data_IF_361012204014
#
_entry.id   IF_361012204014
#
_cell.length_a   1.000
_cell.length_b   1.000
_cell.length_c   1.000
_cell.angle_alpha   90.00
_cell.angle_beta   90.00
_cell.angle_gamma   90.00
#
_symmetry.space_group_name_H-M   'P 1'
#
loop_
_entity.id
_entity.type
_entity.pdbx_description
1 polymer ?
#
# COMPACT_ATOMS: atom_id res chain seq x y z
N UNK A 1 -8.15 -28.15 -31.08
CA UNK A 1 -8.22 -27.13 -29.87
C UNK A 1 -7.40 -27.70 -28.72
N UNK A 2 -5.97 -27.22 -28.46
CA UNK A 2 -5.01 -28.10 -27.28
C UNK A 2 -5.89 -28.25 -26.09
N UNK A 3 -5.62 -29.72 -25.50
CA UNK A 3 -6.59 -29.83 -24.34
C UNK A 3 -6.81 -29.02 -23.21
N UNK A 4 -7.65 -28.71 -22.46
CA UNK A 4 -7.96 -27.98 -20.75
C UNK A 4 -6.82 -28.73 -20.12
N UNK A 5 -6.15 -27.65 -19.41
CA UNK A 5 -5.13 -28.11 -18.89
C UNK A 5 -6.00 -28.12 -17.02
N UNK A 6 -7.13 -27.75 -17.29
CA UNK A 6 -8.03 -27.85 -15.88
C UNK A 6 -9.46 -27.66 -16.56
N UNK A 7 -9.98 -28.67 -16.06
CA UNK A 7 -11.43 -28.78 -16.20
C UNK A 7 -12.34 -28.50 -15.23
N UNK A 8 -13.17 -27.57 -15.02
CA UNK A 8 -14.44 -27.41 -14.30
C UNK A 8 -15.98 -28.07 -14.79
N UNK A 9 -16.13 -27.71 -16.06
CA UNK A 9 -17.31 -28.50 -16.68
C UNK A 9 -16.90 -29.49 -17.55
N UNK A 10 -16.72 -30.88 -17.71
CA UNK A 10 -16.59 -31.48 -18.49
C UNK A 10 -17.76 -31.42 -19.87
N UNK A 11 -18.76 -30.71 -19.88
CA UNK A 11 -19.52 -30.66 -20.93
C UNK A 11 -19.65 -29.26 -20.79
N UNK A 12 -18.07 -28.22 -20.67
CA UNK A 12 -18.11 -27.00 -20.57
C UNK A 12 -18.29 -26.26 -22.21
N UNK A 13 -18.34 -25.39 -22.53
CA UNK A 13 -18.65 -24.24 -23.72
C UNK A 13 -17.59 -23.13 -23.68
N UNK A 14 -16.92 -22.88 -22.88
CA UNK A 14 -15.86 -21.90 -23.09
C UNK A 14 -14.44 -22.32 -22.58
N UNK A 15 -13.43 -21.92 -23.21
CA UNK A 15 -11.96 -22.30 -22.50
C UNK A 15 -11.72 -20.93 -22.15
N UNK A 16 -10.97 -20.93 -20.90
CA UNK A 16 -10.12 -19.58 -20.48
C UNK A 16 -9.11 -20.02 -20.50
N UNK A 17 -8.31 -18.96 -21.69
CA UNK A 17 -7.06 -18.69 -21.60
C UNK A 17 -6.03 -17.80 -20.71
N UNK A 18 -5.48 -18.17 -19.17
CA UNK A 18 -4.89 -17.84 -18.68
C UNK A 18 -3.88 -17.53 -18.98
N UNK A 19 -3.10 -16.71 -19.55
CA UNK A 19 -1.85 -16.06 -19.23
C UNK A 19 -0.79 -15.62 -18.32
N UNK A 20 0.41 -15.30 -18.17
CA UNK A 20 1.05 -14.82 -17.48
C UNK A 20 0.67 -15.21 -15.66
N UNK A 21 0.17 -16.38 -15.68
CA UNK A 21 -0.32 -16.62 -14.08
C UNK A 21 0.62 -16.58 -12.98
N UNK A 22 -0.19 -16.00 -11.68
CA UNK A 22 0.49 -16.03 -10.39
C UNK A 22 1.78 -14.90 -10.66
N UNK A 23 1.53 -13.91 -11.01
CA UNK A 23 1.98 -12.46 -10.94
C UNK A 23 2.32 -12.02 -9.44
N UNK A 24 3.10 -11.13 -9.11
CA UNK A 24 3.37 -10.62 -8.19
C UNK A 24 2.19 -10.20 -7.23
N UNK A 25 2.04 -10.52 -6.37
CA UNK A 25 0.55 -10.10 -5.45
C UNK A 25 1.14 -8.80 -4.45
N UNK A 26 0.45 -7.45 -4.33
CA UNK A 26 0.66 -6.65 -3.80
C UNK A 26 2.23 -6.67 -3.46
N UNK A 27 2.84 -6.06 -4.27
CA UNK A 27 4.48 -5.61 -3.72
C UNK A 27 4.95 -4.83 -2.79
N UNK A 28 6.04 -5.39 -2.40
CA UNK A 28 6.54 -4.13 -1.48
C UNK A 28 7.13 -2.80 -2.19
N UNK A 29 6.24 -1.72 -1.43
CA UNK A 29 6.54 -0.49 -1.87
C UNK A 29 8.41 -0.13 -2.09
N UNK A 30 9.38 -0.92 -1.98
CA UNK A 30 10.57 -0.95 -1.76
C UNK A 30 11.45 -1.50 -3.44
N UNK A 31 9.88 -2.34 -4.23
CA UNK A 31 10.86 -3.24 -5.27
C UNK A 31 10.49 -2.54 -5.96
N UNK A 32 11.63 -1.23 -6.61
CA UNK A 32 11.89 -1.00 -7.97
C UNK A 32 11.74 -2.35 -8.67
N UNK A 33 11.14 -2.11 -9.12
CA UNK A 33 10.50 -3.36 -10.77
C UNK A 33 11.72 -2.86 -12.12
N UNK A 34 12.27 -2.37 -11.74
CA UNK A 34 13.42 -2.55 -12.55
C UNK A 34 14.71 -3.69 -12.86
N UNK A 35 14.49 -4.08 -12.64
CA UNK A 35 15.19 -5.67 -12.74
C UNK A 35 14.84 -7.10 -13.64
N UNK A 36 14.39 -5.91 -14.43
CA UNK A 36 14.15 -7.03 -15.89
C UNK A 36 14.25 -6.06 -17.27
N UNK A 37 14.94 -5.94 -17.14
CA UNK A 37 15.81 -5.58 -18.61
C UNK A 37 17.07 -6.26 -19.05
N UNK A 38 17.57 -7.13 -19.66
CA UNK A 38 18.30 -7.31 -20.28
C UNK A 38 19.72 -7.83 -19.53
N UNK A 39 19.85 -8.58 -19.01
CA UNK A 39 21.51 -9.26 -19.09
C UNK A 39 21.57 -10.47 -19.77
N UNK A 40 21.71 -10.22 -21.30
CA UNK A 40 23.19 -11.30 -21.51
C UNK A 40 23.24 -10.67 -22.57
N UNK A 41 24.65 -10.46 -22.67
CA UNK A 41 25.46 -10.62 -24.17
C UNK A 41 27.14 -10.07 -23.18
N UNK A 42 27.67 -11.39 -23.51
CA UNK A 42 29.12 -11.20 -22.74
C UNK A 42 30.16 -10.38 -24.07
N UNK A 43 31.12 -9.46 -23.25
CA UNK A 43 32.78 -9.30 -24.16
C UNK A 43 32.62 -8.96 -25.28
N UNK A 44 33.15 -7.66 -25.13
CA UNK A 44 35.02 -7.55 -25.47
C UNK A 44 35.43 -6.07 -25.29
N UNK A 45 36.63 -5.56 -24.90
CA UNK A 45 37.60 -4.44 -24.53
C UNK A 45 37.76 -4.48 -25.96
N UNK A 46 38.42 -2.87 -26.42
CA UNK A 46 39.32 -2.19 -26.39
C UNK A 46 38.84 -0.55 -26.69
N UNK A 47 39.72 0.58 -25.77
CA UNK A 47 41.13 1.13 -25.86
C UNK A 47 40.04 2.37 -26.56
N UNK A 48 40.53 3.47 -26.33
CA UNK A 48 40.73 4.85 -26.67
C UNK A 48 40.63 5.77 -27.46
N UNK A 49 39.58 7.00 -27.32
CA UNK A 49 40.12 8.13 -27.51
C UNK A 49 39.09 9.24 -27.43
N UNK A 50 39.43 10.12 -26.42
CA UNK A 50 38.84 11.65 -26.37
C UNK A 50 38.55 12.02 -27.81
N UNK A 51 37.46 13.18 -28.25
CA UNK A 51 37.50 14.74 -27.88
C UNK A 51 36.30 15.12 -29.28
N UNK A 52 35.86 16.19 -29.05
CA UNK A 52 34.97 17.48 -29.86
C UNK A 52 34.42 16.96 -30.79
N UNK A 53 32.75 18.26 -29.63
CA UNK A 53 32.08 19.58 -31.01
C UNK A 53 31.85 18.97 -32.02
N UNK A 54 30.30 18.93 -32.20
CA UNK A 54 29.68 20.24 -32.74
C UNK A 54 28.22 19.71 -32.75
N UNK A 55 27.35 20.77 -33.05
CA UNK A 55 25.88 20.75 -33.40
C UNK A 55 25.99 20.62 -34.87
N UNK A 56 24.23 20.23 -35.04
CA UNK A 56 23.60 20.55 -35.80
C UNK A 56 22.16 19.76 -35.89
N UNK A 57 21.56 20.26 -36.02
CA UNK A 57 20.05 20.31 -36.00
C UNK A 57 19.44 19.79 -37.44
N UNK A 58 18.22 19.80 -37.84
CA UNK A 58 17.64 18.32 -38.54
C UNK A 58 17.36 18.67 -40.32
N UNK A 59 17.16 17.31 -40.65
CA UNK A 59 16.34 17.98 -42.08
C UNK A 59 15.16 17.34 -42.44
N UNK A 60 14.12 17.14 -42.45
CA UNK A 60 12.42 16.84 -42.26
C UNK A 60 12.85 16.30 -44.14
N UNK A 61 11.98 15.19 -44.57
CA UNK A 61 11.88 14.94 -45.89
C UNK A 61 10.57 13.76 -45.92
N UNK A 62 9.48 14.49 -46.24
CA UNK A 62 8.35 13.90 -46.30
C UNK A 62 7.57 12.44 -47.37
N UNK A 63 6.74 11.92 -47.41
CA UNK A 63 6.18 11.30 -48.30
C UNK A 63 6.17 9.59 -48.55
N UNK A 64 5.71 8.91 -48.11
CA UNK A 64 4.41 8.72 -48.05
C UNK A 64 4.09 7.25 -49.38
N UNK A 65 3.34 6.27 -49.14
CA UNK A 65 3.38 5.15 -49.02
C UNK A 65 2.92 3.96 -50.06
N UNK A 66 3.21 2.50 -49.97
CA UNK A 66 2.95 2.08 -50.88
C UNK A 66 2.09 0.22 -50.15
N UNK A 67 1.29 0.17 -50.47
CA UNK A 67 0.30 -0.71 -50.15
C UNK A 67 0.98 -2.32 -50.73
N UNK A 68 1.01 -3.52 -49.79
CA UNK A 68 0.57 -5.12 -50.30
C UNK A 68 1.04 -5.69 -51.12
N UNK A 69 0.99 -7.11 -51.72
CA UNK A 69 0.86 -8.36 -50.18
C UNK A 69 2.15 -9.26 -50.58
N UNK A 70 2.19 -10.30 -49.77
CA UNK A 70 2.10 -11.63 -49.99
C UNK A 70 2.92 -12.48 -48.92
N UNK A 71 2.43 -13.07 -48.47
CA UNK A 71 3.17 -15.00 -48.29
C UNK A 71 4.29 -15.14 -46.98
N UNK A 72 3.91 -16.08 -45.60
CA UNK A 72 4.04 -17.03 -44.84
C UNK A 72 5.25 -16.64 -44.44
N UNK A 73 5.57 -17.03 -43.36
CA UNK A 73 6.80 -17.46 -42.66
C UNK A 73 7.65 -17.56 -41.31
N UNK A 74 6.80 -16.94 -39.81
CA UNK A 74 7.87 -17.70 -39.25
C UNK A 74 6.65 -17.27 -37.86
N UNK A 75 5.94 -17.98 -37.02
CA UNK A 75 5.41 -17.53 -36.03
C UNK A 75 6.67 -17.91 -35.04
N UNK A 76 7.56 -16.93 -34.48
CA UNK A 76 8.45 -17.11 -33.69
C UNK A 76 7.80 -17.75 -32.51
N UNK A 77 7.99 -18.34 -32.01
CA UNK A 77 7.44 -19.28 -30.34
C UNK A 77 8.68 -18.74 -29.41
N UNK A 78 8.13 -17.87 -28.77
CA UNK A 78 8.70 -17.14 -27.74
C UNK A 78 8.42 -18.21 -27.23
N UNK A 79 9.24 -18.70 -25.93
CA UNK A 79 9.57 -19.58 -25.09
C UNK A 79 7.98 -19.43 -23.95
N UNK A 80 7.42 -20.87 -23.95
CA UNK A 80 6.43 -21.26 -23.62
C UNK A 80 6.00 -20.49 -22.12
N UNK A 81 5.61 -19.14 -22.31
CA UNK A 81 4.86 -18.39 -21.06
C UNK A 81 3.89 -19.61 -20.45
N UNK A 82 3.77 -20.34 -19.40
CA UNK A 82 3.11 -21.49 -18.88
C UNK A 82 1.46 -21.01 -19.18
N UNK A 83 1.03 -21.18 -19.56
CA UNK A 83 -0.37 -20.73 -20.39
C UNK A 83 -1.73 -21.99 -19.84
N UNK A 84 -2.55 -21.22 -18.75
CA UNK A 84 -3.71 -22.18 -18.31
C UNK A 84 -4.88 -22.53 -19.14
N UNK A 85 -5.52 -23.45 -19.70
CA UNK A 85 -6.48 -23.74 -20.36
C UNK A 85 -7.77 -24.29 -19.20
N UNK A 86 -8.75 -23.27 -19.09
CA UNK A 86 -9.41 -23.88 -17.93
C UNK A 86 -11.10 -23.77 -19.19
N UNK A 87 -11.58 -25.27 -18.74
CA UNK A 87 -12.88 -25.82 -19.45
C UNK A 87 -14.00 -25.37 -18.42
N UNK A 88 -14.98 -24.43 -18.95
CA UNK A 88 -15.88 -23.98 -17.78
C UNK A 88 -17.01 -24.31 -18.60
N UNK A 89 -18.35 -23.63 -17.72
CA UNK A 89 -19.88 -23.21 -18.83
C UNK A 89 -19.79 -21.92 -18.76
N UNK A 90 -20.14 -21.50 -20.09
CA UNK A 90 -21.12 -20.05 -20.74
C UNK A 90 -21.38 -19.54 -19.76
N UNK A 91 -23.05 -20.56 -19.07
CA UNK A 91 -24.24 -20.52 -18.79
C UNK A 91 -23.89 -20.13 -17.18
N UNK A 92 -23.36 -21.00 -16.51
CA UNK A 92 -22.42 -20.41 -15.31
C UNK A 92 -22.00 -19.34 -15.02
N UNK A 93 -21.09 -18.85 -15.68
CA UNK A 93 -20.02 -17.84 -15.95
C UNK A 93 -21.37 -16.49 -16.05
N UNK A 94 -22.38 -16.57 -17.29
CA UNK A 94 -23.37 -15.23 -17.74
C UNK A 94 -24.35 -15.26 -16.41
N UNK A 95 -24.38 -16.22 -15.69
CA UNK A 95 -25.35 -16.14 -14.91
C UNK A 95 -24.92 -15.59 -13.55
N UNK A 96 -23.44 -15.94 -13.03
CA UNK A 96 -22.86 -15.08 -12.14
C UNK A 96 -22.93 -13.31 -12.12
N UNK A 97 -21.89 -13.45 -13.24
CA UNK A 97 -21.29 -12.16 -13.54
C UNK A 97 -21.36 -11.65 -15.19
N UNK A 98 -21.63 -10.04 -14.65
CA UNK A 98 -22.59 -9.32 -15.85
C UNK A 98 -20.96 -9.18 -16.55
N UNK A 99 -19.54 -8.87 -15.99
CA UNK A 99 -18.71 -8.96 -17.12
C UNK A 99 -18.52 -10.09 -17.95
N UNK A 100 -18.56 -11.34 -17.36
CA UNK A 100 -18.54 -12.30 -17.95
C UNK A 100 -19.88 -12.13 -19.09
N UNK A 101 -21.12 -11.98 -18.66
CA UNK A 101 -21.89 -11.61 -19.64
C UNK A 101 -21.76 -10.80 -20.64
N UNK A 102 -21.67 -9.58 -20.55
CA UNK A 102 -21.30 -8.80 -21.88
C UNK A 102 -20.17 -9.27 -22.80
N UNK A 103 -19.22 -9.95 -22.22
CA UNK A 103 -17.73 -11.25 -22.87
C UNK A 103 -18.57 -11.54 -23.79
N UNK A 104 -19.56 -12.39 -23.16
CA UNK A 104 -19.68 -13.42 -24.19
C UNK A 104 -21.33 -13.36 -24.78
N UNK A 105 -22.09 -12.72 -24.60
CA UNK A 105 -23.52 -12.56 -24.77
C UNK A 105 -23.13 -11.08 -25.78
N UNK A 106 -22.43 -10.03 -25.45
CA UNK A 106 -21.78 -8.63 -26.01
C UNK A 106 -21.78 -8.71 -27.97
N UNK A 107 -21.70 -7.52 -28.31
CA UNK A 107 -21.08 -7.39 -29.80
C UNK A 107 -19.58 -7.18 -30.59
N UNK A 108 -18.97 -8.32 -29.22
CA UNK A 108 -17.65 -8.86 -29.76
C UNK A 108 -17.41 -9.81 -30.32
N UNK A 109 -15.99 -10.28 -30.67
CA UNK A 109 -15.52 -11.21 -31.92
C UNK A 109 -15.94 -12.69 -31.23
N UNK A 110 -16.25 -12.64 -29.69
CA UNK A 110 -16.02 -13.95 -28.90
C UNK A 110 -17.52 -14.22 -28.55
N UNK A 111 -18.43 -13.41 -28.38
CA UNK A 111 -19.98 -13.77 -28.34
C UNK A 111 -20.38 -14.16 -29.78
N UNK A 112 -20.03 -13.30 -31.04
CA UNK A 112 -19.95 -13.72 -32.40
C UNK A 112 -19.70 -15.38 -32.42
N UNK A 113 -18.73 -15.59 -31.90
CA UNK A 113 -18.11 -17.06 -32.39
C UNK A 113 -18.50 -18.38 -31.44
N UNK A 114 -18.60 -17.51 -30.09
CA UNK A 114 -19.38 -18.47 -29.58
C UNK A 114 -21.50 -18.66 -29.83
N UNK A 115 -22.25 -17.56 -30.79
CA UNK A 115 -23.35 -18.13 -30.83
C UNK A 115 -23.40 -18.56 -32.52
N UNK A 116 -21.94 -18.80 -32.55
CA UNK A 116 -21.89 -19.12 -34.54
C UNK A 116 -21.50 -20.75 -34.11
N UNK A 117 -20.56 -20.90 -33.19
CA UNK A 117 -20.21 -22.80 -33.18
C UNK A 117 -20.15 -23.19 -31.82
N UNK A 118 -21.39 -22.31 -31.03
CA UNK A 118 -21.77 -23.15 -29.61
C UNK A 118 -20.46 -23.25 -28.68
N UNK A 119 -18.91 -22.95 -28.99
CA UNK A 119 -18.48 -22.90 -28.26
C UNK A 119 -17.01 -21.59 -28.48
N UNK A 120 -16.06 -21.32 -27.45
CA UNK A 120 -15.27 -20.01 -27.36
C UNK A 120 -13.99 -20.15 -27.09
N UNK A 121 -13.02 -19.54 -27.47
CA UNK A 121 -12.07 -19.25 -26.24
C UNK A 121 -11.79 -18.16 -26.12
N UNK A 122 -11.81 -17.32 -24.34
CA UNK A 122 -11.95 -16.21 -23.29
C UNK A 122 -10.61 -15.89 -23.30
N UNK A 123 -9.75 -14.71 -22.98
CA UNK A 123 -8.39 -14.71 -22.31
C UNK A 123 -8.24 -13.73 -21.10
N UNK A 124 -7.48 -14.64 -20.30
CA UNK A 124 -7.77 -13.97 -18.84
C UNK A 124 -5.77 -13.55 -18.69
N UNK A 125 -5.67 -12.40 -17.92
CA UNK A 125 -4.22 -12.64 -17.77
C UNK A 125 -3.45 -12.21 -16.46
N UNK A 126 -2.85 -12.41 -15.89
CA UNK A 126 -1.84 -12.11 -14.08
C UNK A 126 -2.69 -12.67 -12.87
N UNK A 127 -3.68 -13.26 -13.49
CA UNK A 127 -4.38 -13.87 -11.60
C UNK A 127 -3.61 -15.12 -11.24
N UNK A 128 -3.75 -15.30 -10.16
CA UNK A 128 -2.89 -16.29 -9.26
C UNK A 128 -4.05 -17.50 -9.83
N UNK A 129 -3.29 -18.88 -10.58
CA UNK A 129 -4.16 -19.85 -11.01
C UNK A 129 -5.08 -20.46 -9.65
N UNK A 130 -4.91 -20.65 -8.69
CA UNK A 130 -5.43 -21.34 -7.32
C UNK A 130 -6.55 -20.29 -6.87
N UNK A 131 -6.41 -18.99 -6.44
CA UNK A 131 -7.72 -18.19 -6.45
C UNK A 131 -8.66 -18.18 -7.82
N UNK A 132 -8.41 -18.15 -8.71
CA UNK A 132 -8.86 -18.49 -9.80
C UNK A 132 -9.66 -19.83 -10.44
N UNK A 133 -8.96 -21.02 -9.97
CA UNK A 133 -9.74 -21.75 -10.16
C UNK A 133 -10.66 -22.51 -8.80
N UNK A 134 -10.54 -21.84 -7.61
CA UNK A 134 -11.41 -21.33 -6.34
C UNK A 134 -12.58 -20.85 -6.98
N UNK A 135 -12.39 -19.26 -7.56
CA UNK A 135 -13.83 -18.44 -7.85
C UNK A 135 -14.23 -19.59 -8.94
N UNK A 136 -13.92 -19.89 -9.99
CA UNK A 136 -14.45 -20.69 -10.50
C UNK A 136 -15.49 -21.88 -10.48
N UNK A 137 -14.63 -22.63 -8.94
CA UNK A 137 -15.61 -23.44 -8.69
C UNK A 137 -16.87 -23.18 -8.02
N UNK A 138 -16.77 -21.97 -7.04
CA UNK A 138 -17.37 -21.12 -6.34
C UNK A 138 -18.59 -20.63 -7.43
N UNK A 139 -18.80 -20.49 -8.30
CA UNK A 139 -19.66 -19.85 -9.25
C UNK A 139 -19.62 -21.21 -10.40
N UNK A 140 -19.65 -22.68 -10.34
CA UNK A 140 -20.12 -23.63 -11.04
C UNK A 140 -20.78 -24.18 -9.79
N UNK A 141 -20.88 -23.95 -8.70
CA UNK A 141 -21.03 -24.31 -7.64
C UNK A 141 -20.59 -25.91 -7.05
N UNK A 142 -19.66 -26.38 -7.25
CA UNK A 142 -18.68 -27.16 -6.83
C UNK A 142 -18.20 -27.59 -5.31
N UNK A 143 -19.29 -26.86 -4.12
CA UNK A 143 -18.86 -26.65 -2.62
C UNK A 143 -17.81 -27.74 -2.24
N UNK A 144 -17.59 -29.16 -2.89
CA UNK A 144 -17.23 -30.49 -2.11
C UNK A 144 -15.72 -30.20 -2.55
N UNK A 145 -15.51 -29.01 -3.83
CA UNK A 145 -13.77 -29.06 -4.26
C UNK A 145 -13.35 -27.71 -3.67
N UNK A 146 -14.33 -26.83 -3.02
CA UNK A 146 -13.78 -25.47 -2.42
C UNK A 146 -13.08 -25.77 -0.83
N UNK A 147 -11.70 -25.36 -0.85
CA UNK A 147 -11.62 -24.94 1.16
C UNK A 147 -12.79 -24.59 1.22
N UNK A 148 -12.70 -24.73 3.17
CA UNK A 148 -13.11 -24.13 4.26
C UNK A 148 -12.74 -23.26 4.31
N UNK A 149 -11.71 -23.24 4.91
CA UNK A 149 -10.75 -21.70 4.96
C UNK A 149 -9.59 -21.45 3.87
N UNK A 150 -9.10 -20.24 4.24
CA UNK A 150 -8.54 -19.67 3.33
C UNK A 150 -7.09 -18.62 4.20
N UNK A 151 -6.17 -18.49 3.41
CA UNK A 151 -5.34 -17.63 4.41
C UNK A 151 -5.94 -15.81 3.56
N UNK A 152 -5.64 -15.06 4.76
CA UNK A 152 -5.26 -13.60 4.28
C UNK A 152 -5.50 -13.21 2.86
N UNK A 153 -4.06 -13.88 2.20
CA UNK A 153 -3.48 -13.23 0.94
C UNK A 153 -4.55 -14.05 -0.03
N UNK A 154 -4.84 -15.29 0.40
CA UNK A 154 -5.85 -16.17 -0.82
C UNK A 154 -7.46 -15.36 -1.33
N UNK A 155 -7.78 -14.87 0.00
CA UNK A 155 -9.07 -14.80 0.35
C UNK A 155 -8.69 -12.80 -0.24
N UNK A 156 -7.95 -12.45 -0.37
CA UNK A 156 -7.42 -11.09 -0.55
C UNK A 156 -7.36 -11.54 -2.52
N UNK A 157 -6.70 -12.33 -2.66
CA UNK A 157 -7.11 -13.38 -4.15
C UNK A 157 -8.06 -12.87 -4.56
N UNK A 158 -8.78 -13.83 -3.93
CA UNK A 158 -10.42 -14.14 -4.55
C UNK A 158 -11.45 -12.55 -4.55
N UNK A 159 -11.08 -11.87 -3.50
CA UNK A 159 -12.06 -10.55 -3.60
C UNK A 159 -11.52 -9.73 -4.44
N UNK A 160 -10.30 -9.54 -5.30
CA UNK A 160 -9.87 -8.75 -6.43
C UNK A 160 -10.52 -9.74 -7.56
N UNK A 161 -10.95 -10.73 -8.10
CA UNK A 161 -11.74 -11.31 -8.76
C UNK A 161 -13.00 -11.16 -8.82
N UNK A 162 -13.63 -11.14 -7.42
CA UNK A 162 -14.89 -10.86 -7.10
C UNK A 162 -15.45 -9.35 -7.26
N UNK A 163 -14.33 -8.65 -7.18
CA UNK A 163 -14.55 -7.08 -7.79
C UNK A 163 -14.20 -7.11 -8.80
N UNK A 164 -13.40 -7.33 -9.53
CA UNK A 164 -12.98 -7.10 -11.12
C UNK A 164 -14.35 -7.81 -12.16
N UNK A 165 -15.05 -9.33 -11.56
CA UNK A 165 -15.92 -9.83 -12.37
C UNK A 165 -17.53 -9.46 -11.93
N UNK A 166 -17.09 -8.79 -10.67
CA UNK A 166 -18.92 -8.07 -9.92
C UNK A 166 -19.49 -8.95 -9.81
N UNK A 167 -18.88 -10.05 -9.33
CA UNK A 167 -20.15 -11.28 -8.67
C UNK A 167 -19.60 -11.63 -7.40
N UNK A 168 -20.04 -10.50 -6.40
CA UNK A 168 -20.08 -10.36 -4.70
C UNK A 168 -21.53 -11.48 -4.53
N UNK A 169 -22.72 -11.50 -4.82
CA UNK A 169 -23.95 -11.78 -4.74
C UNK A 169 -23.78 -13.27 -5.10
N UNK A 170 -23.30 -13.87 -6.10
CA UNK A 170 -23.16 -15.30 -6.56
C UNK A 170 -22.31 -15.87 -5.60
N UNK A 171 -21.06 -15.60 -5.09
CA UNK A 171 -20.14 -16.10 -3.80
C UNK A 171 -20.32 -15.53 -2.81
N UNK A 172 -21.14 -15.05 -1.94
CA UNK A 172 -21.62 -14.24 -0.64
C UNK A 172 -21.33 -15.31 0.30
N UNK A 173 -22.16 -16.64 0.62
CA UNK A 173 -22.64 -17.46 1.29
C UNK A 173 -20.60 -18.05 1.86
N UNK A 174 -20.13 -17.99 0.57
CA UNK A 174 -18.66 -18.60 0.84
C UNK A 174 -17.88 -17.78 1.14
N UNK A 175 -17.64 -16.49 0.73
CA UNK A 175 -17.08 -15.34 1.61
C UNK A 175 -17.13 -15.24 3.03
N UNK A 176 -18.64 -15.34 3.57
CA UNK A 176 -18.78 -14.83 4.70
C UNK A 176 -18.15 -16.81 5.76
N UNK A 177 -18.18 -17.57 4.70
CA UNK A 177 -17.85 -19.00 5.61
C UNK A 177 -15.94 -18.67 5.37
N UNK A 178 -15.80 -17.85 4.52
CA UNK A 178 -14.02 -17.97 4.76
C UNK A 178 -13.98 -16.55 5.46
N UNK A 179 -14.71 -15.85 5.68
CA UNK A 179 -14.08 -14.76 6.19
C UNK A 179 -14.09 -15.29 7.76
N UNK A 180 -15.44 -15.59 8.38
CA UNK A 180 -15.41 -16.01 9.67
C UNK A 180 -14.34 -17.38 10.15
N UNK A 181 -13.80 -18.25 9.29
CA UNK A 181 -12.69 -18.72 9.22
C UNK A 181 -11.06 -18.47 9.47
N UNK A 182 -11.15 -17.03 9.26
CA UNK A 182 -10.10 -16.79 8.62
C UNK A 182 -8.95 -16.34 10.53
N UNK A 183 -7.92 -16.97 10.11
CA UNK A 183 -7.07 -17.22 11.58
C UNK A 183 -5.96 -16.24 11.98
N UNK A 184 -5.73 -15.66 10.84
CA UNK A 184 -4.50 -14.59 10.81
C UNK A 184 -5.09 -13.32 11.22
N UNK A 185 -4.53 -12.88 12.42
CA UNK A 185 -4.48 -11.54 12.78
C UNK A 185 -3.97 -10.08 11.92
N UNK A 186 -4.92 -9.40 12.37
CA UNK A 186 -4.48 -7.89 11.59
C UNK A 186 -2.81 -7.25 12.27
N UNK A 187 -1.62 -7.15 11.30
CA UNK A 187 -0.82 -6.32 12.02
C UNK A 187 -0.76 -5.24 12.35
N UNK A 188 -0.10 -5.45 13.76
CA UNK A 188 0.41 -4.21 14.38
C UNK A 188 1.24 -3.14 13.92
N UNK A 189 2.21 -3.52 12.98
CA UNK A 189 2.91 -2.43 12.35
C UNK A 189 2.47 -2.80 11.07
N UNK A 190 3.23 -1.41 10.07
CA UNK A 190 3.14 -1.56 8.55
C UNK A 190 3.86 -2.39 7.87
N UNK A 191 3.02 -3.29 7.37
CA UNK A 191 3.62 -4.54 6.53
C UNK A 191 2.75 -5.11 5.60
N UNK A 192 2.98 -5.87 4.48
CA UNK A 192 2.38 -6.13 3.45
C UNK A 192 1.00 -6.41 3.80
N UNK A 193 0.65 -7.51 4.53
CA UNK A 193 -0.17 -7.91 5.18
C UNK A 193 -1.21 -7.32 6.16
N UNK A 194 -1.18 -6.32 6.32
CA UNK A 194 -1.67 -5.05 6.76
C UNK A 194 -2.71 -4.29 5.59
N UNK A 195 -2.08 -4.37 4.55
CA UNK A 195 -2.50 -3.98 3.56
C UNK A 195 -3.71 -5.13 2.64
N UNK A 196 -3.54 -6.24 3.16
CA UNK A 196 -4.28 -7.10 2.46
C UNK A 196 -5.67 -7.00 3.69
N UNK A 197 -5.62 -6.97 5.01
CA UNK A 197 -6.36 -6.91 5.76
C UNK A 197 -6.95 -5.58 5.29
N UNK A 198 -6.59 -4.38 5.04
CA UNK A 198 -7.04 -3.16 4.89
C UNK A 198 -8.01 -3.44 3.27
N UNK A 199 -7.56 -4.27 2.42
CA UNK A 199 -8.23 -4.45 1.29
C UNK A 199 -9.41 -5.28 1.98
N UNK A 200 -9.57 -6.53 2.45
CA UNK A 200 -10.04 -7.64 3.10
C UNK A 200 -11.69 -6.44 3.83
N UNK A 201 -10.84 -6.19 4.83
CA UNK A 201 -11.93 -5.16 5.34
C UNK A 201 -12.84 -4.06 4.53
N UNK A 202 -12.17 -3.43 3.78
CA UNK A 202 -13.05 -2.25 3.04
C UNK A 202 -13.88 -3.24 2.13
N UNK A 203 -13.37 -4.31 1.38
CA UNK A 203 -14.39 -5.00 0.13
C UNK A 203 -15.45 -5.36 0.70
N UNK A 204 -15.05 -6.46 2.04
CA UNK A 204 -16.14 -6.99 2.89
C UNK A 204 -16.98 -5.74 3.76
N UNK A 205 -16.42 -4.80 3.81
CA UNK A 205 -17.25 -3.98 4.75
C UNK A 205 -17.24 -4.38 6.51
N UNK A 206 -15.93 -5.21 6.60
CA UNK A 206 -15.58 -5.22 8.06
C UNK A 206 -15.57 -4.02 9.18
N UNK A 207 -16.25 -3.45 9.92
CA UNK A 207 -15.91 -2.24 10.48
C UNK A 207 -14.95 -2.14 11.14
N UNK A 208 -15.00 -3.14 12.16
CA UNK A 208 -13.72 -3.05 13.25
C UNK A 208 -12.40 -3.31 12.76
N UNK A 209 -12.62 -4.46 11.39
CA UNK A 209 -10.66 -4.80 11.38
C UNK A 209 -10.54 -3.92 10.24
N UNK A 210 -11.25 -2.81 9.76
CA UNK A 210 -10.90 -1.42 8.45
C UNK A 210 -10.47 -0.63 9.45
N UNK A 211 -11.07 -0.69 10.79
CA UNK A 211 -11.25 0.70 11.81
C UNK A 211 -9.41 0.59 12.14
N UNK A 212 -9.37 -0.60 12.65
CA UNK A 212 -7.97 -1.03 12.96
C UNK A 212 -6.72 -1.20 12.12
N UNK A 213 -7.43 -1.84 10.83
CA UNK A 213 -6.31 -1.72 9.64
C UNK A 213 -5.81 0.06 9.81
N UNK A 214 -6.62 0.56 9.17
CA UNK A 214 -6.59 1.94 8.69
C UNK A 214 -5.82 2.56 10.01
N UNK A 215 -6.40 2.48 11.36
CA UNK A 215 -5.30 3.04 12.50
C UNK A 215 -3.85 2.71 12.39
N UNK A 216 -3.70 1.23 11.77
CA UNK A 216 -2.02 1.07 12.11
C UNK A 216 -1.30 1.55 11.19
N UNK A 217 -2.14 1.17 10.12
CA UNK A 217 -1.76 2.37 8.66
C UNK A 217 -0.94 3.54 8.87
N UNK A 218 -2.02 4.04 9.09
CA UNK A 218 -1.77 5.79 9.04
C UNK A 218 -0.17 5.65 10.77
N UNK A 219 -0.52 5.10 11.67
CA UNK A 219 0.23 5.08 12.84
C UNK A 219 1.60 4.66 12.16
N UNK A 220 1.82 3.68 12.10
CA UNK A 220 3.00 3.16 11.57
C UNK A 220 3.95 3.06 10.27
N UNK A 221 3.16 3.41 9.01
CA UNK A 221 3.81 4.24 7.79
C UNK A 221 4.51 5.05 8.02
N UNK A 222 5.77 4.97 7.25
CA UNK A 222 6.71 6.29 8.00
C UNK A 222 6.72 6.86 5.94
N UNK A 223 6.11 6.42 5.13
CA UNK A 223 6.29 7.04 3.50
C UNK A 223 5.42 7.67 3.04
N UNK A 224 4.72 7.52 1.58
CA UNK A 224 3.54 7.72 0.97
C UNK A 224 2.62 6.31 1.25
N UNK A 225 1.64 6.10 2.02
CA UNK A 225 0.60 5.34 1.46
C UNK A 225 0.23 4.96 0.26
N UNK A 226 0.70 3.83 -0.58
CA UNK A 226 -0.08 3.29 -1.71
C UNK A 226 -1.22 2.18 -1.57
N UNK A 227 -1.79 1.72 -2.73
CA UNK A 227 -2.82 1.20 -2.68
C UNK A 227 -1.90 -0.91 -3.20
N UNK A 228 -0.74 -0.12 -3.42
CA UNK A 228 0.68 -1.94 -3.57
C UNK A 228 -0.43 -2.50 -4.81
N UNK A 229 -1.50 -1.50 -5.59
CA UNK A 229 -1.90 -2.71 -6.73
C UNK A 229 -3.01 -3.04 -6.27
N UNK A 230 -3.82 -3.28 -5.29
CA UNK A 230 -4.95 -3.26 -4.52
C UNK A 230 -6.06 -2.35 -5.26
N UNK A 231 -7.48 -2.92 -5.24
CA UNK A 231 -8.47 -2.62 -5.87
C UNK A 231 -8.95 -1.64 -4.54
N UNK A 232 -7.90 -0.84 -3.59
CA UNK A 232 -8.53 -0.21 -2.38
C UNK A 232 -9.11 0.98 -3.02
N UNK A 233 -10.25 1.94 -3.07
CA UNK A 233 -10.57 3.09 -3.12
C UNK A 233 -9.86 4.44 -2.85
N UNK A 234 -9.57 5.01 -4.03
CA UNK A 234 -8.56 6.27 -4.15
C UNK A 234 -8.60 6.97 -2.75
N UNK A 235 -10.01 7.27 -2.48
CA UNK A 235 -10.30 7.82 -1.51
C UNK A 235 -10.18 7.85 0.00
N UNK A 236 -9.75 6.42 0.08
CA UNK A 236 -9.41 5.62 1.39
C UNK A 236 -7.99 6.38 1.30
N UNK A 237 -7.28 5.87 0.81
CA UNK A 237 -5.52 5.95 0.75
C UNK A 237 -5.39 7.53 0.87
N UNK A 238 -6.07 8.81 -0.39
CA UNK A 238 -6.39 9.77 0.35
C UNK A 238 -6.25 10.66 1.57
N UNK A 239 -7.67 9.82 2.12
CA UNK A 239 -7.85 10.69 3.42
C UNK A 239 -7.01 10.15 4.27
N UNK A 240 -6.18 9.24 4.46
CA UNK A 240 -5.30 8.16 4.88
C UNK A 240 -4.00 8.95 5.16
N UNK A 241 -3.72 9.42 3.76
CA UNK A 241 -2.45 9.92 3.31
C UNK A 241 -2.42 11.51 4.11
N UNK A 242 -3.56 12.11 4.25
CA UNK A 242 -4.02 13.39 4.85
C UNK A 242 -4.11 13.60 5.84
N UNK A 243 -4.73 12.06 6.86
CA UNK A 243 -4.74 12.29 8.46
C UNK A 243 -3.45 11.72 9.02
N UNK A 244 -2.68 11.11 8.18
CA UNK A 244 -1.00 10.27 8.20
C UNK A 244 -0.17 11.69 8.64
N UNK A 245 -0.58 12.70 7.66
CA UNK A 245 -0.04 14.21 7.39
C UNK A 245 -0.29 15.05 8.15
N UNK A 246 -1.34 15.13 8.74
CA UNK A 246 -2.11 16.08 9.26
C UNK A 246 -1.43 15.95 10.92
N UNK A 247 -1.47 15.09 11.23
CA UNK A 247 -1.09 14.70 12.80
C UNK A 247 0.27 14.54 13.00
N UNK A 248 1.31 14.16 11.67
CA UNK A 248 2.60 14.45 12.07
C UNK A 248 2.95 16.12 12.17
N UNK A 249 2.63 16.66 11.30
CA UNK A 249 2.72 18.40 10.73
C UNK A 249 2.15 18.85 12.15
N UNK A 250 1.53 18.42 13.08
CA UNK A 250 0.40 18.57 13.94
C UNK A 250 1.48 19.01 15.25
N UNK A 251 2.55 17.56 15.20
CA UNK A 251 3.51 17.47 16.78
C UNK A 251 4.54 18.50 16.13
N UNK A 252 5.08 18.73 14.47
CA UNK A 252 6.25 19.29 14.02
C UNK A 252 5.92 20.70 14.63
N UNK A 253 4.68 21.21 14.69
CA UNK A 253 3.95 22.37 14.64
C UNK A 253 3.79 22.92 16.19
N UNK A 254 3.35 21.87 17.41
CA UNK A 254 3.82 22.36 18.60
C UNK A 254 5.20 21.84 19.38
N UNK A 255 6.10 21.09 18.59
CA UNK A 255 7.63 21.16 18.50
C UNK A 255 8.24 22.88 18.42
N UNK A 256 7.50 23.28 17.03
CA UNK A 256 8.07 24.66 16.60
C UNK A 256 7.85 26.24 17.76
N UNK A 257 6.27 25.67 17.87
CA UNK A 257 5.63 26.00 19.19
C UNK A 257 6.29 27.14 20.46
N UNK A 258 6.54 25.60 20.74
CA UNK A 258 7.40 25.43 22.36
C UNK A 258 8.68 26.12 22.21
N UNK A 259 9.90 26.13 20.80
CA UNK A 259 10.73 26.45 20.58
C UNK A 259 10.67 28.14 20.73
N UNK A 260 9.79 28.41 20.09
CA UNK A 260 9.56 29.98 20.03
C UNK A 260 8.63 30.89 20.87
N UNK A 261 8.31 29.79 22.07
CA UNK A 261 7.92 30.47 23.14
C UNK A 261 9.00 30.38 23.93
N UNK A 262 9.68 29.35 24.33
CA UNK A 262 10.98 29.53 24.96
C UNK A 262 11.98 30.95 24.76
N UNK A 263 12.12 30.86 23.27
CA UNK A 263 12.87 32.45 22.55
C UNK A 263 11.98 33.21 23.07
N UNK A 264 11.12 33.82 22.86
CA UNK A 264 9.92 34.75 23.10
C UNK A 264 9.72 34.94 24.58
N UNK A 265 10.29 34.39 25.46
CA UNK A 265 9.52 34.22 26.96
C UNK A 265 8.56 33.78 27.28
N UNK A 266 7.68 33.75 26.44
CA UNK A 266 6.00 33.51 26.90
C UNK A 266 6.21 32.30 27.52
N UNK A 267 7.13 31.35 27.63
CA UNK A 267 7.16 30.22 28.45
C UNK A 267 8.88 29.80 28.88
N UNK A 268 8.53 29.59 30.19
CA UNK A 268 9.96 29.26 31.07
C UNK A 268 9.24 30.55 32.18
N UNK A 269 10.23 30.17 33.42
CA UNK A 269 10.41 30.92 34.68
C UNK A 269 11.46 32.17 34.88
N UNK A 270 12.49 31.94 34.33
CA UNK A 270 13.56 32.82 33.82
C UNK A 270 14.61 32.08 33.05
N UNK A 271 15.71 33.58 32.35
CA UNK A 271 16.92 32.59 31.87
C UNK A 271 17.25 31.14 31.77
N UNK A 272 17.45 30.95 32.62
CA UNK A 272 18.04 29.23 33.17
C UNK A 272 17.43 28.34 32.73
N UNK A 273 15.85 28.65 33.08
CA UNK A 273 14.83 27.77 32.73
C UNK A 273 14.62 27.78 30.85
N UNK A 274 14.37 28.99 30.75
CA UNK A 274 14.44 29.08 28.96
C UNK A 274 15.46 28.52 28.57
N UNK A 275 16.86 29.09 28.80
CA UNK A 275 18.39 28.95 27.78
C UNK A 275 18.34 27.40 27.88
N UNK A 276 18.73 26.76 29.31
CA UNK A 276 18.42 24.83 29.53
C UNK A 276 17.30 23.92 28.70
N UNK A 277 16.28 24.86 28.70
CA UNK A 277 15.02 23.98 28.22
C UNK A 277 15.39 24.30 26.43
N UNK A 278 15.57 25.20 25.89
CA UNK A 278 15.32 25.23 24.55
C UNK A 278 16.93 24.57 24.32
N UNK A 279 17.63 24.57 25.19
CA UNK A 279 19.16 23.93 24.80
C UNK A 279 19.12 22.24 24.36
N UNK A 280 17.83 21.70 25.63
CA UNK A 280 17.57 20.64 25.69
C UNK A 280 17.27 19.91 24.39
N UNK A 281 15.44 20.44 24.36
CA UNK A 281 14.81 20.48 23.27
C UNK A 281 15.68 20.28 21.74
N UNK A 282 16.35 21.66 21.62
CA UNK A 282 16.69 21.51 19.96
C UNK A 282 17.77 20.35 20.14
N UNK A 283 18.81 19.81 21.46
CA UNK A 283 19.35 18.30 21.14
C UNK A 283 18.78 17.58 20.96
N UNK A 284 17.57 17.37 21.53
CA UNK A 284 16.27 16.16 21.39
C UNK A 284 16.06 16.22 20.26
N UNK A 285 15.59 17.17 19.43
CA UNK A 285 15.08 17.07 18.11
C UNK A 285 16.06 16.88 17.02
N UNK A 286 17.26 17.39 17.55
CA UNK A 286 18.36 17.16 16.07
C UNK A 286 18.92 15.65 16.05
N UNK A 287 18.83 14.79 17.57
CA UNK A 287 19.58 13.56 17.83
C UNK A 287 18.33 12.99 17.45
N UNK A 288 16.84 13.25 17.16
CA UNK A 288 15.91 12.47 16.43
C UNK A 288 15.09 12.15 15.40
N UNK A 289 16.27 12.89 14.47
CA UNK A 289 15.95 13.34 13.00
C UNK A 289 14.88 14.29 12.89
N UNK A 290 14.17 15.27 13.90
CA UNK A 290 13.06 16.01 14.12
C UNK A 290 13.21 17.69 12.99
N UNK A 291 14.66 17.98 13.23
CA UNK A 291 15.54 18.81 12.36
C UNK A 291 15.71 18.56 11.26
N UNK A 292 15.46 19.37 9.77
CA UNK A 292 15.15 20.44 9.77
C UNK A 292 13.14 20.47 10.16
N UNK A 293 12.46 21.27 10.58
CA UNK A 293 10.79 21.81 10.72
C UNK A 293 10.35 21.28 9.71
N UNK A 294 10.99 21.99 8.60
CA UNK A 294 10.50 22.74 7.15
C UNK A 294 10.51 21.34 5.97
N UNK A 295 10.04 20.48 6.61
CA UNK A 295 9.79 19.28 6.22
C UNK A 295 8.16 19.41 5.30
N UNK A 296 7.78 18.81 4.51
CA UNK A 296 6.42 18.75 3.56
C UNK A 296 6.41 17.45 3.54
N UNK A 297 4.84 17.18 3.78
CA UNK A 297 4.08 15.99 2.94
C UNK A 297 5.25 15.29 1.89
N UNK A 298 4.82 14.01 2.19
CA UNK A 298 4.57 12.90 3.02
C UNK A 298 5.52 13.05 4.24
N UNK A 299 6.36 13.38 4.43
CA UNK A 299 6.92 13.37 5.52
C UNK A 299 8.15 12.25 5.46
N UNK A 300 8.74 11.40 4.63
CA UNK A 300 8.99 10.61 3.89
C UNK A 300 10.39 10.07 5.37
N UNK A 301 10.25 8.79 6.02
CA UNK A 301 10.85 8.41 6.86
C UNK A 301 10.69 8.25 8.16
N UNK A 302 9.85 9.66 8.25
CA UNK A 302 8.50 9.61 9.70
C UNK A 302 7.55 8.67 9.73
N UNK A 303 7.09 7.90 10.67
CA UNK A 303 5.92 7.10 11.30
C UNK A 303 5.60 8.12 12.57
N UNK A 304 4.09 8.37 12.57
CA UNK A 304 3.90 8.83 13.93
C UNK A 304 4.34 8.33 15.04
N UNK A 305 4.02 6.75 15.23
CA UNK A 305 4.40 6.64 16.50
C UNK A 305 5.98 6.45 17.19
N UNK A 306 6.78 6.44 16.00
CA UNK A 306 8.10 6.75 15.75
C UNK A 306 8.31 8.16 16.66
N UNK A 307 7.65 9.27 16.02
CA UNK A 307 7.73 10.33 16.57
C UNK A 307 7.14 10.76 17.80
N UNK A 308 6.05 10.10 18.37
CA UNK A 308 5.34 9.97 19.79
C UNK A 308 6.02 9.59 20.50
N UNK A 309 6.48 8.08 20.43
CA UNK A 309 8.19 7.59 20.88
C UNK A 309 8.96 8.19 21.33
N UNK A 310 9.63 9.15 20.10
CA UNK A 310 10.59 10.08 20.77
C UNK A 310 10.38 10.71 21.34
N UNK A 311 9.23 11.92 21.27
CA UNK A 311 8.87 12.77 22.03
C UNK A 311 8.77 12.26 23.84
N UNK A 312 8.18 11.03 23.59
CA UNK A 312 8.08 10.68 24.87
C UNK A 312 9.16 10.17 26.11
N UNK A 313 10.13 9.99 25.50
CA UNK A 313 11.56 9.88 25.65
C UNK A 313 12.48 11.00 26.19
N UNK A 314 11.86 12.19 25.79
CA UNK A 314 12.90 13.08 25.73
C UNK A 314 12.65 13.66 27.38
N UNK A 315 13.88 13.63 27.64
CA UNK A 315 14.28 14.24 29.23
C UNK A 315 14.38 15.71 29.27
N UNK A 316 14.00 16.27 30.34
CA UNK A 316 13.81 17.61 30.51
C UNK A 316 14.78 17.82 31.28
N UNK A 317 15.29 19.25 31.36
CA UNK A 317 16.82 19.14 32.01
C UNK A 317 16.80 19.64 33.68
N UNK A 318 17.04 19.09 34.21
CA UNK A 318 17.62 18.91 35.53
C UNK A 318 19.14 19.79 35.85
N UNK A 319 18.44 20.70 36.81
CA UNK A 319 19.24 21.86 37.87
C UNK A 319 19.13 22.58 39.12
N UNK A 320 20.05 22.66 39.26
CA UNK A 320 19.84 23.05 40.42
C UNK A 320 20.45 24.92 41.29
N UNK A 321 19.32 25.73 41.36
CA UNK A 321 19.36 27.11 41.36
C UNK A 321 20.48 27.23 42.74
N UNK A 322 21.48 28.06 42.02
CA UNK A 322 23.06 28.53 43.08
C UNK A 322 22.02 29.50 44.49
N UNK A 323 21.90 29.27 45.60
CA UNK A 323 21.54 30.07 46.34
C UNK A 323 22.09 31.92 46.31
N UNK A 324 21.57 32.38 45.96
CA UNK A 324 21.54 33.90 46.00
C UNK A 324 22.00 34.49 47.76
N UNK A 325 23.17 34.46 47.60
CA UNK A 325 23.83 34.30 49.01
C UNK A 325 23.77 35.62 48.99
N UNK A 326 22.88 36.87 49.71
CA UNK A 326 22.90 37.52 50.78
C UNK A 326 24.25 36.93 52.17
N UNK A 327 24.88 37.51 51.95
CA UNK A 327 26.21 37.47 52.98
C UNK A 327 25.94 37.11 54.19
N UNK A 328 26.86 35.60 54.94
CA UNK A 328 26.39 34.58 56.13
C UNK A 328 24.98 34.04 56.35
N UNK A 329 25.69 32.84 55.55
CA UNK A 329 25.30 31.92 56.91
C UNK A 329 25.17 30.63 55.93
N UNK A 330 26.93 30.09 56.06
CA UNK A 330 26.90 28.02 55.38
C UNK A 330 26.70 27.62 56.89
N UNK A 331 25.56 26.79 56.80
CA UNK A 331 24.95 25.43 56.77
C UNK A 331 24.01 25.15 56.51
N UNK A 332 22.84 23.87 55.92
CA UNK A 332 21.98 23.90 54.82
C UNK A 332 21.07 24.48 54.13
N UNK A 333 22.28 25.37 53.13
CA UNK A 333 21.53 25.66 51.38
C UNK A 333 20.56 24.53 51.19
N UNK A 334 19.62 24.33 51.34
CA UNK A 334 18.57 23.09 50.38
C UNK A 334 18.88 23.48 49.30
N UNK A 335 19.99 22.73 48.48
CA UNK A 335 19.75 22.79 46.58
C UNK A 335 18.68 22.01 46.35
N UNK A 336 17.61 22.33 46.38
CA UNK A 336 16.28 21.80 45.98
C UNK A 336 16.32 21.75 44.47
N UNK A 337 16.21 20.98 43.72
CA UNK A 337 16.04 20.47 41.66
C UNK A 337 15.26 21.76 41.53
N UNK A 338 15.26 22.69 40.63
CA UNK A 338 14.38 23.45 40.09
C UNK A 338 13.11 22.47 39.33
N UNK A 339 12.30 23.46 39.72
CA UNK A 339 10.72 22.97 39.29
C UNK A 339 10.08 24.17 38.60
N UNK A 340 9.95 23.49 37.25
CA UNK A 340 9.25 24.57 36.58
C UNK A 340 8.13 23.49 35.73
N UNK A 341 6.91 23.34 35.16
CA UNK A 341 6.03 22.60 34.35
C UNK A 341 6.28 23.10 33.18
N UNK A 342 6.42 24.45 33.09
CA UNK A 342 6.54 24.99 31.58
C UNK A 342 8.25 24.07 31.27
N UNK A 343 9.08 23.71 31.76
CA UNK A 343 10.02 22.90 31.05
C UNK A 343 9.82 21.55 30.71
N UNK A 344 8.60 21.06 31.10
CA UNK A 344 8.29 19.63 30.80
C UNK A 344 8.00 19.36 29.41
N UNK A 345 8.90 18.28 28.54
CA UNK A 345 8.43 18.28 27.15
C UNK A 345 6.74 17.26 26.77
N UNK A 346 6.56 16.37 28.22
CA UNK A 346 5.04 15.88 28.03
C UNK A 346 4.44 17.12 27.69
N UNK A 347 4.18 18.39 26.70
CA UNK A 347 3.17 19.31 26.86
C UNK A 347 3.36 19.35 25.48
N UNK A 348 3.83 18.23 24.79
CA UNK A 348 4.47 18.60 23.02
C UNK A 348 3.24 17.70 22.71
N UNK A 349 2.87 16.39 23.85
CA UNK A 349 2.08 15.50 23.13
C UNK A 349 0.54 15.49 24.03
N UNK A 350 0.28 16.43 24.52
CA UNK A 350 -0.66 16.09 25.67
C UNK A 350 -2.09 16.38 25.22
N UNK A 351 -2.54 15.72 25.37
CA UNK A 351 -4.24 15.24 24.87
C UNK A 351 -3.54 14.41 23.79
N UNK A 352 -2.55 13.85 23.44
CA UNK A 352 -2.23 12.84 22.09
C UNK A 352 -2.66 11.37 22.61
N UNK A 353 -3.06 10.30 21.35
CA UNK A 353 -2.72 9.14 21.70
C UNK A 353 -1.48 8.35 21.20
N UNK A 354 -1.41 7.69 21.32
CA UNK A 354 -0.04 6.74 21.01
C UNK A 354 -0.48 6.55 19.65
N UNK A 355 -1.52 6.01 19.25
CA UNK A 355 -1.84 5.56 17.62
C UNK A 355 -3.07 6.88 17.09
N UNK A 356 -2.73 6.87 15.47
CA UNK A 356 -3.61 7.30 14.74
C UNK A 356 -5.40 6.78 14.91
N UNK A 357 -6.86 7.47 15.29
CA UNK A 357 -7.95 6.83 14.90
C UNK A 357 -7.86 6.63 13.69
N UNK A 358 -8.34 5.48 13.63
CA UNK A 358 -9.11 4.65 11.97
C UNK A 358 -9.88 5.44 11.50
N UNK A 359 -9.69 4.97 10.22
CA UNK A 359 -11.40 5.56 9.71
C UNK A 359 -12.57 4.97 9.74
N UNK A 360 -13.66 5.98 9.66
CA UNK A 360 -15.16 5.04 10.23
C UNK A 360 -15.58 4.31 8.70
N UNK A 361 -16.81 3.44 8.89
CA UNK A 361 -17.07 3.03 7.54
C UNK A 361 -18.16 3.72 7.08
N UNK A 362 -18.17 4.85 7.01
CA UNK A 362 -19.28 5.74 6.25
C UNK A 362 -18.43 5.70 4.76
N UNK A 363 -16.83 5.71 5.03
CA UNK A 363 -15.67 6.10 3.82
C UNK A 363 -15.84 4.78 2.72
N UNK A 364 -16.38 3.35 3.39
CA UNK A 364 -16.25 2.17 2.26
C UNK A 364 -17.48 2.23 1.56
N UNK A 365 -18.34 3.44 1.43
CA UNK A 365 -19.83 3.54 0.94
C UNK A 365 -19.39 4.43 -0.18
N UNK A 366 -18.97 5.34 -0.29
CA UNK A 366 -18.31 6.12 -1.33
C UNK A 366 -17.41 5.62 -2.78
#
# INVERSE_FOLDING_TARGET
>A
MDQPTHTIDPEGDVIIVLSNANSPFAPDDHEDTTAKKNSDSDSKTSDEEEDQHREKRPRLVEEQPSETPTEDGHLSETPDEKCFRIQVSAKHLILASPVFRNMLTGNWKESVSYLQKGSVEITAESWDIEAFLIFLRAIHGQQSQIPRKLSLEMLAKIAVLINYYDCKDAVSILTELWIDGLEDKIPATYTRDLMLWLWVSAFFKLSSQFQTSTSNVMTHCDHLITNRGLPIPENIINVMNERRSGVINGILLRLNKMREDLLSGSRGCDFECRSMTLGALTMHMNSNDLLPLEREAPFSGLSYAMIFRKIQSFRSPEWYSAPRSVYYDRLNADSSPHRCQSSSFNTVIQGMTNAINGLGSSIMGL
#
